data_IF_431322270103
#
_entry.id   IF_431322270103
#
_cell.length_a   1.000
_cell.length_b   1.000
_cell.length_c   1.000
_cell.angle_alpha   90.00
_cell.angle_beta   90.00
_cell.angle_gamma   90.00
#
_symmetry.space_group_name_H-M   'P 1'
#
loop_
_entity.id
_entity.type
_entity.pdbx_description
1 polymer ?
#
# COMPACT_ATOMS: atom_id res chain seq x y z
N UNK A 1 18.14 14.74 -17.84
CA UNK A 1 16.98 14.71 -16.79
C UNK A 1 16.48 13.94 -16.56
N UNK A 2 15.33 13.18 -17.11
CA UNK A 2 14.41 12.41 -16.98
C UNK A 2 14.95 11.58 -16.26
N UNK A 3 15.65 10.62 -16.24
CA UNK A 3 16.45 9.36 -15.96
C UNK A 3 16.80 9.29 -14.10
N UNK A 4 17.15 10.63 -13.96
CA UNK A 4 17.15 11.17 -12.64
C UNK A 4 16.35 10.96 -11.73
N UNK A 5 14.91 11.62 -12.45
CA UNK A 5 13.55 11.92 -11.66
C UNK A 5 13.17 10.02 -11.10
N UNK A 6 13.49 9.42 -12.62
CA UNK A 6 13.04 7.82 -12.69
C UNK A 6 13.84 7.47 -11.13
N UNK A 7 15.11 7.70 -11.34
CA UNK A 7 16.13 6.98 -10.03
C UNK A 7 15.39 7.65 -8.91
N UNK A 8 15.30 8.93 -8.81
CA UNK A 8 14.84 9.27 -7.36
C UNK A 8 13.36 9.22 -6.86
N UNK A 9 12.24 9.05 -7.82
CA UNK A 9 11.20 8.30 -7.54
C UNK A 9 11.33 6.98 -6.84
N UNK A 10 12.00 5.82 -7.97
CA UNK A 10 11.92 4.42 -7.07
C UNK A 10 12.38 4.70 -6.40
N UNK A 11 13.79 5.73 -5.69
CA UNK A 11 14.32 5.41 -4.73
C UNK A 11 13.75 5.95 -3.59
N UNK A 12 12.43 7.03 -3.76
CA UNK A 12 11.87 7.23 -2.64
C UNK A 12 10.49 6.03 -2.41
N UNK A 13 10.33 5.43 -3.10
CA UNK A 13 9.77 4.37 -3.20
C UNK A 13 10.11 3.21 -2.21
N UNK A 14 10.76 3.01 -2.96
CA UNK A 14 12.38 1.46 -2.29
C UNK A 14 11.75 2.75 -0.84
N UNK A 15 13.24 3.75 -0.46
CA UNK A 15 13.16 4.08 0.99
C UNK A 15 11.74 3.31 1.73
N UNK A 16 10.52 4.50 1.38
CA UNK A 16 9.31 3.52 1.66
C UNK A 16 9.43 2.56 2.19
N UNK A 17 9.59 1.49 1.51
CA UNK A 17 9.88 0.13 2.05
C UNK A 17 10.86 -0.43 2.87
N UNK A 18 11.66 0.39 2.33
CA UNK A 18 12.94 -0.38 3.34
C UNK A 18 12.85 0.12 5.12
N UNK A 19 11.81 1.53 4.65
CA UNK A 19 11.62 2.12 6.09
C UNK A 19 10.44 1.15 6.97
N UNK A 20 10.02 0.59 6.44
CA UNK A 20 8.82 -0.95 7.29
C UNK A 20 9.18 -2.04 7.44
N UNK A 21 10.78 -2.47 6.79
CA UNK A 21 10.97 -3.30 6.65
C UNK A 21 12.02 -3.49 7.74
N UNK A 22 12.20 -2.28 8.29
CA UNK A 22 13.47 -2.13 9.47
C UNK A 22 12.56 -2.27 10.94
N UNK A 23 11.37 -2.00 10.88
CA UNK A 23 10.66 -1.62 12.18
C UNK A 23 9.91 -3.24 11.75
N UNK A 24 9.71 -4.13 10.97
CA UNK A 24 9.31 -5.65 11.15
C UNK A 24 10.30 -6.55 11.58
N UNK A 25 11.37 -6.14 11.72
CA UNK A 25 12.37 -6.98 12.55
C UNK A 25 12.41 -7.26 13.82
N UNK A 26 12.99 -8.52 14.55
CA UNK A 26 12.21 -8.88 15.70
C UNK A 26 12.73 -8.09 16.81
N UNK A 27 14.19 -7.82 16.38
CA UNK A 27 14.90 -7.07 17.41
C UNK A 27 15.02 -5.30 17.49
N UNK A 28 14.10 -4.73 16.93
CA UNK A 28 14.01 -3.18 16.63
C UNK A 28 13.68 -2.59 17.99
N UNK A 29 14.73 -1.82 18.66
CA UNK A 29 14.38 -0.41 19.92
C UNK A 29 13.63 0.50 19.16
N UNK A 30 12.15 0.29 19.67
CA UNK A 30 11.05 0.98 19.36
C UNK A 30 11.38 2.70 20.01
N UNK A 31 11.60 3.44 18.67
CA UNK A 31 12.03 4.55 18.69
C UNK A 31 10.61 5.58 18.56
N UNK A 32 9.79 6.28 19.13
CA UNK A 32 9.01 6.95 19.42
C UNK A 32 8.76 7.65 18.39
N UNK A 33 9.90 8.09 17.87
CA UNK A 33 9.46 9.62 17.46
C UNK A 33 9.73 9.00 15.60
N UNK A 34 11.11 8.01 15.13
CA UNK A 34 11.09 7.50 14.37
C UNK A 34 9.64 7.00 13.98
N UNK A 35 8.81 5.68 14.30
CA UNK A 35 7.61 5.23 14.47
C UNK A 35 6.50 6.19 13.74
N UNK A 36 6.64 7.77 14.85
CA UNK A 36 5.16 8.72 14.46
C UNK A 36 5.47 9.19 13.15
N UNK A 37 6.99 9.58 12.31
CA UNK A 37 6.93 10.18 11.55
C UNK A 37 7.24 9.12 10.45
N UNK A 38 7.67 7.64 10.02
CA UNK A 38 7.24 7.04 9.77
C UNK A 38 5.50 6.44 9.28
N UNK A 39 4.90 6.67 9.87
CA UNK A 39 3.50 6.64 10.03
C UNK A 39 3.01 7.43 9.52
N UNK A 40 3.11 9.27 9.54
CA UNK A 40 2.74 10.05 8.84
C UNK A 40 3.32 10.20 7.58
N UNK A 41 4.46 9.75 7.24
CA UNK A 41 5.26 10.45 6.01
C UNK A 41 5.46 9.41 5.05
N UNK A 42 4.92 8.14 5.56
CA UNK A 42 5.33 6.57 4.51
C UNK A 42 4.03 7.05 3.47
N UNK A 43 3.11 7.16 3.50
CA UNK A 43 1.65 7.45 3.10
C UNK A 43 1.90 8.58 1.72
N UNK A 44 2.49 9.79 2.11
CA UNK A 44 2.67 10.22 1.57
C UNK A 44 4.22 10.74 0.57
N UNK A 45 5.12 10.24 0.95
CA UNK A 45 6.15 9.95 -0.40
C UNK A 45 5.93 8.69 -0.96
N UNK A 46 4.67 7.79 -0.86
CA UNK A 46 4.40 7.03 -2.15
C UNK A 46 3.92 7.85 -2.74
N UNK A 47 2.53 8.32 -2.28
CA UNK A 47 1.41 9.25 -3.04
C UNK A 47 2.29 10.14 -3.87
N UNK A 48 3.48 10.85 -3.33
CA UNK A 48 4.87 11.99 -4.45
C UNK A 48 5.16 10.73 -5.48
N UNK A 49 5.79 9.67 -5.02
CA UNK A 49 6.52 8.79 -5.79
C UNK A 49 5.88 8.37 -7.08
N UNK A 50 4.18 8.38 -6.96
CA UNK A 50 3.07 7.73 -7.64
C UNK A 50 2.80 9.02 -8.55
N UNK A 51 2.71 9.88 -7.69
CA UNK A 51 2.09 11.42 -8.81
C UNK A 51 3.34 11.27 -9.42
N UNK A 52 4.61 11.62 -9.64
CA UNK A 52 5.55 11.68 -10.40
C UNK A 52 5.57 10.38 -11.46
N UNK A 53 5.33 9.13 -11.14
CA UNK A 53 5.38 8.25 -12.62
C UNK A 53 3.82 8.55 -12.99
N UNK A 54 2.78 9.35 -12.61
CA UNK A 54 1.86 9.49 -13.45
C UNK A 54 2.19 10.85 -14.16
N UNK A 55 2.81 11.65 -13.92
CA UNK A 55 2.80 12.72 -14.46
C UNK A 55 3.99 12.73 -15.46
N UNK A 56 4.94 11.50 -15.40
CA UNK A 56 5.71 11.35 -16.31
C UNK A 56 5.37 10.41 -17.68
N UNK A 57 4.43 10.33 -17.06
CA UNK A 57 3.10 9.35 -18.46
C UNK A 57 2.57 9.94 -18.81
N UNK A 58 2.19 11.31 -18.33
CA UNK A 58 1.28 12.39 -19.20
C UNK A 58 1.81 13.09 -20.46
N UNK A 59 3.60 13.14 -19.73
CA UNK A 59 5.05 14.59 -20.51
C UNK A 59 5.05 13.29 -21.83
N UNK A 60 4.47 11.89 -22.11
CA UNK A 60 5.16 11.35 -23.08
C UNK A 60 6.63 10.89 -22.76
N UNK A 61 7.50 11.27 -22.08
CA UNK A 61 8.47 10.72 -21.43
C UNK A 61 8.66 9.63 -20.54
N UNK A 62 7.25 8.72 -20.75
CA UNK A 62 7.33 7.43 -19.57
C UNK A 62 7.83 5.69 -20.20
N UNK A 63 8.32 6.16 -21.34
CA UNK A 63 8.71 4.83 -22.25
C UNK A 63 8.74 3.74 -21.62
N UNK A 64 9.43 2.95 -21.07
CA UNK A 64 8.90 1.39 -20.97
C UNK A 64 7.50 1.51 -19.72
N UNK A 65 7.32 2.23 -18.51
CA UNK A 65 6.08 2.46 -18.13
C UNK A 65 4.47 3.30 -19.10
N UNK A 66 4.81 3.47 -20.00
CA UNK A 66 3.46 3.51 -21.18
C UNK A 66 4.08 2.18 -21.53
N UNK A 67 4.53 1.48 -22.22
CA UNK A 67 4.22 0.56 -22.73
C UNK A 67 4.11 -0.59 -21.74
N UNK A 68 3.91 -0.81 -20.26
CA UNK A 68 3.79 -0.84 -18.91
C UNK A 68 2.09 -0.79 -18.73
N UNK A 69 1.91 0.30 -18.72
CA UNK A 69 -0.01 1.04 -18.54
C UNK A 69 -0.51 0.39 -19.87
N UNK A 70 -0.54 0.35 -21.24
CA UNK A 70 -0.69 0.01 -22.44
C UNK A 70 -0.51 -1.41 -22.50
N UNK A 71 -0.42 -2.07 -21.66
CA UNK A 71 -0.19 -3.60 -21.99
C UNK A 71 -1.60 -4.13 -21.36
N UNK A 72 -2.27 -4.74 -22.19
CA UNK A 72 -3.44 -6.03 -21.76
C UNK A 72 -3.67 -6.20 -20.62
N UNK A 73 -2.02 -6.87 -19.99
CA UNK A 73 -2.36 -7.19 -18.52
C UNK A 73 -2.27 -6.91 -17.68
N UNK A 74 -2.68 -5.63 -17.58
CA UNK A 74 -3.14 -4.53 -16.36
C UNK A 74 -4.86 -4.34 -16.22
N UNK A 75 -5.27 -5.03 -17.27
CA UNK A 75 -6.53 -4.92 -17.61
C UNK A 75 -7.28 -6.13 -16.46
N UNK A 76 -6.94 -7.45 -16.36
CA UNK A 76 -7.54 -8.33 -15.60
C UNK A 76 -6.52 -7.55 -14.30
N UNK A 77 -5.22 -7.64 -13.81
CA UNK A 77 -4.98 -7.40 -12.55
C UNK A 77 -5.73 -6.10 -11.93
N UNK A 78 -6.08 -5.05 -13.08
CA UNK A 78 -6.55 -4.15 -11.95
C UNK A 78 -8.55 -5.00 -11.76
N UNK A 79 -8.97 -5.73 -12.07
CA UNK A 79 -10.19 -6.56 -11.54
C UNK A 79 -9.73 -7.34 -10.68
N UNK A 80 -8.46 -7.92 -10.63
CA UNK A 80 -7.91 -8.72 -9.31
C UNK A 80 -7.78 -8.36 -7.89
N UNK A 81 -7.07 -6.80 -8.12
CA UNK A 81 -7.34 -5.78 -7.15
C UNK A 81 -8.27 -4.85 -6.49
N UNK A 82 -9.49 -5.40 -7.50
CA UNK A 82 -10.51 -4.43 -6.97
C UNK A 82 -11.37 -5.38 -6.09
N UNK A 83 -11.73 -7.13 -6.91
CA UNK A 83 -11.90 -7.89 -6.23
C UNK A 83 -11.39 -8.32 -4.54
N UNK A 84 -9.65 -8.25 -4.43
CA UNK A 84 -9.00 -8.24 -3.33
C UNK A 84 -9.67 -6.92 -2.27
N UNK A 85 -9.80 -5.52 -3.23
CA UNK A 85 -10.39 -4.78 -2.12
C UNK A 85 -11.83 -4.94 -1.73
N UNK A 86 -12.65 -5.29 -2.84
CA UNK A 86 -14.14 -5.67 -2.22
C UNK A 86 -14.11 -6.36 -1.12
N UNK A 87 -13.24 -7.91 -1.08
CA UNK A 87 -12.81 -8.64 0.06
C UNK A 87 -12.53 -7.88 1.54
N UNK A 88 -11.52 -7.07 1.01
CA UNK A 88 -10.94 -6.80 2.16
C UNK A 88 -11.68 -5.89 2.79
N UNK A 89 -12.71 -5.05 2.36
CA UNK A 89 -13.28 -3.84 2.88
C UNK A 89 -14.68 -4.57 3.44
N UNK A 90 -15.42 -5.24 2.69
CA UNK A 90 -16.41 -6.74 3.38
C UNK A 90 -16.01 -7.01 4.49
N UNK A 91 -14.43 -7.69 4.79
CA UNK A 91 -14.70 -8.36 5.82
C UNK A 91 -14.19 -7.47 6.69
N UNK A 92 -14.08 -6.02 6.41
CA UNK A 92 -13.41 -4.76 8.05
C UNK A 92 -14.85 -4.76 8.11
N UNK A 93 -15.71 -4.33 7.28
CA UNK A 93 -17.16 -3.97 7.79
C UNK A 93 -17.92 -5.40 8.65
N UNK A 94 -17.87 -6.48 8.41
CA UNK A 94 -18.37 -7.44 8.70
C UNK A 94 -18.07 -7.21 10.20
N UNK A 95 -16.28 -7.44 10.92
CA UNK A 95 -15.79 -7.75 11.77
C UNK A 95 -16.14 -6.20 12.65
N UNK A 96 -16.01 -5.44 12.11
CA UNK A 96 -16.74 -4.08 13.29
C UNK A 96 -17.97 -4.29 13.15
N UNK A 97 -19.26 -4.80 12.49
CA UNK A 97 -20.36 -4.80 12.76
C UNK A 97 -20.44 -5.76 13.92
N UNK A 98 -19.72 -7.18 13.85
CA UNK A 98 -19.77 -8.42 14.68
C UNK A 98 -19.10 -7.01 16.18
N UNK A 99 -18.09 -6.48 16.16
CA UNK A 99 -17.98 -6.13 17.30
C UNK A 99 -18.80 -5.20 17.83
N UNK A 100 -19.75 -4.41 17.42
CA UNK A 100 -20.90 -3.10 17.45
C UNK A 100 -22.45 -4.46 18.14
N UNK A 101 -21.76 -5.94 17.95
CA UNK A 101 -23.28 -7.01 18.32
C UNK A 101 -22.52 -7.44 19.52
N UNK A 102 -22.37 -7.27 20.90
CA UNK A 102 -21.45 -7.55 22.16
C UNK A 102 -22.17 -9.25 21.73
N UNK A 103 -21.14 -9.51 21.76
CA UNK A 103 -21.05 -11.36 21.26
C UNK A 103 -21.97 -12.43 22.34
N UNK A 104 -23.41 -12.19 21.63
CA UNK A 104 -24.67 -13.14 22.01
C UNK A 104 -24.87 -14.17 21.18
N UNK A 105 -24.15 -14.51 19.97
CA UNK A 105 -24.36 -16.08 19.75
C UNK A 105 -23.10 -16.17 18.70
N UNK A 106 -22.36 -16.95 19.57
CA UNK A 106 -21.78 -18.17 19.36
C UNK A 106 -21.25 -19.10 20.53
N UNK A 107 -22.37 -19.85 20.33
CA UNK A 107 -22.14 -21.26 21.24
C UNK A 107 -20.91 -22.16 20.64
N UNK A 108 -20.18 -21.92 19.95
CA UNK A 108 -19.14 -22.45 19.88
C UNK A 108 -18.17 -22.33 20.82
N UNK A 109 -17.82 -21.20 21.93
CA UNK A 109 -16.99 -21.30 22.70
C UNK A 109 -17.41 -21.80 23.94
N UNK A 110 -18.09 -22.53 24.00
CA UNK A 110 -18.42 -23.56 25.55
C UNK A 110 -18.30 -24.42 25.77
N UNK A 111 -17.60 -25.10 25.17
CA UNK A 111 -16.92 -26.66 24.53
C UNK A 111 -15.64 -26.55 24.07
N UNK A 112 -14.70 -26.00 24.98
CA UNK A 112 -13.61 -26.36 25.10
C UNK A 112 -12.28 -26.15 26.26
#
# INVERSE_FOLDING_TARGET
MVAFCWVLSTGCCLAVIFGAFGMMQKGYVYDVVESALYAGLHRTVWAIGLAWVIFACCHGHGGPVNTLLSWKAMAPLSRLTYAAYLSHFAVLTYNTGVTRTVGFLSPYYVVS
#
